data_IF_439741641513
#
_entry.id   IF_439741641513
#
_cell.length_a   1.000
_cell.length_b   1.000
_cell.length_c   1.000
_cell.angle_alpha   90.00
_cell.angle_beta   90.00
_cell.angle_gamma   90.00
#
_symmetry.space_group_name_H-M   'P 1'
#
loop_
_entity.id
_entity.type
_entity.pdbx_description
1 polymer ?
#
# COMPACT_ATOMS: atom_id res chain seq x y z
N UNK A 1 -26.50 -74.40 -54.47
CA UNK A 1 -27.85 -73.34 -53.30
C UNK A 1 -27.14 -74.20 -51.74
N UNK A 2 -27.27 -72.68 -51.40
CA UNK A 2 -26.88 -72.48 -50.18
C UNK A 2 -27.03 -73.23 -48.53
N UNK A 3 -25.93 -73.80 -47.73
CA UNK A 3 -25.95 -73.64 -46.74
C UNK A 3 -24.73 -74.35 -45.72
N UNK A 4 -23.59 -73.54 -45.36
CA UNK A 4 -23.28 -72.66 -44.34
C UNK A 4 -23.92 -73.72 -42.78
N UNK A 5 -22.84 -73.47 -41.88
CA UNK A 5 -22.41 -73.78 -40.74
C UNK A 5 -20.45 -74.04 -40.14
N UNK A 6 -20.20 -73.01 -40.22
CA UNK A 6 -19.99 -72.21 -38.94
C UNK A 6 -19.24 -73.44 -37.35
N UNK A 7 -17.94 -72.81 -37.78
CA UNK A 7 -17.23 -73.36 -36.05
C UNK A 7 -16.40 -72.38 -35.99
N UNK A 8 -16.59 -71.35 -34.86
CA UNK A 8 -15.76 -70.38 -34.78
C UNK A 8 -15.15 -70.34 -33.27
N UNK A 9 -13.33 -70.91 -33.03
CA UNK A 9 -12.79 -70.98 -31.93
C UNK A 9 -12.82 -69.78 -31.47
N UNK A 10 -13.08 -69.54 -30.36
CA UNK A 10 -13.04 -68.05 -29.16
C UNK A 10 -11.47 -68.15 -28.83
N UNK A 11 -10.58 -67.70 -29.12
CA UNK A 11 -9.57 -67.58 -28.51
C UNK A 11 -9.62 -66.54 -27.55
N UNK A 12 -9.63 -66.23 -26.12
CA UNK A 12 -9.37 -65.24 -24.90
C UNK A 12 -7.68 -65.05 -25.19
N UNK A 13 -7.49 -63.84 -25.73
CA UNK A 13 -5.97 -63.47 -25.45
C UNK A 13 -6.33 -62.29 -24.37
N UNK A 14 -6.50 -62.47 -23.19
CA UNK A 14 -5.51 -61.26 -21.90
C UNK A 14 -4.58 -60.32 -22.49
N UNK A 15 -4.56 -59.56 -22.73
CA UNK A 15 -3.80 -58.19 -22.50
C UNK A 15 -3.69 -57.62 -21.66
N UNK A 16 -3.07 -57.94 -20.59
CA UNK A 16 -2.72 -57.22 -19.67
C UNK A 16 -2.03 -55.60 -20.26
N UNK A 17 -2.83 -54.90 -19.48
CA UNK A 17 -2.88 -53.72 -19.82
C UNK A 17 -1.45 -53.14 -18.66
N UNK A 18 -0.42 -53.05 -19.12
CA UNK A 18 0.96 -52.39 -18.28
C UNK A 18 0.25 -51.06 -18.29
N UNK A 19 -0.35 -50.62 -16.95
CA UNK A 19 -0.84 -49.05 -16.01
C UNK A 19 0.84 -48.76 -15.84
N UNK A 20 1.65 -47.97 -17.14
CA UNK A 20 2.13 -47.21 -17.01
C UNK A 20 1.68 -46.17 -15.93
N UNK A 21 2.46 -46.82 -14.62
CA UNK A 21 2.13 -45.27 -13.28
C UNK A 21 3.04 -43.85 -14.44
N UNK A 22 1.96 -43.09 -15.09
CA UNK A 22 2.51 -41.54 -15.36
C UNK A 22 2.78 -41.30 -14.05
N UNK A 23 3.95 -41.42 -13.33
CA UNK A 23 4.31 -39.96 -12.28
C UNK A 23 3.84 -38.70 -12.59
N UNK A 24 2.78 -38.38 -12.14
CA UNK A 24 1.87 -37.20 -12.26
C UNK A 24 3.14 -36.48 -10.96
N UNK A 25 4.42 -35.83 -12.03
CA UNK A 25 5.30 -34.80 -12.02
C UNK A 25 4.64 -33.23 -11.33
N UNK A 26 4.53 -33.64 -9.95
CA UNK A 26 3.50 -32.42 -9.38
C UNK A 26 4.36 -31.26 -9.46
N UNK A 27 4.45 -30.61 -10.53
CA UNK A 27 4.86 -29.39 -11.63
C UNK A 27 3.85 -28.40 -11.39
N UNK A 28 3.37 -28.30 -9.83
CA UNK A 28 2.46 -27.14 -9.48
C UNK A 28 3.21 -25.74 -9.37
N UNK A 29 2.46 -24.67 -9.79
CA UNK A 29 3.32 -23.41 -9.74
C UNK A 29 4.56 -22.97 -9.25
N UNK A 30 5.64 -23.35 -10.99
CA UNK A 30 6.66 -22.34 -10.50
C UNK A 30 6.40 -21.82 -12.08
N UNK A 31 5.63 -20.39 -12.21
CA UNK A 31 6.15 -19.53 -13.55
C UNK A 31 7.76 -19.22 -13.41
N UNK A 32 8.42 -19.83 -14.07
CA UNK A 32 10.11 -19.73 -14.21
C UNK A 32 10.29 -18.33 -14.76
N UNK A 33 11.69 -18.33 -14.85
CA UNK A 33 12.46 -17.30 -15.28
C UNK A 33 12.07 -17.08 -17.00
N UNK A 34 11.99 -18.39 -17.37
CA UNK A 34 11.88 -18.87 -19.07
C UNK A 34 10.35 -18.19 -18.88
N UNK A 35 9.42 -18.86 -18.80
CA UNK A 35 7.84 -17.81 -18.71
C UNK A 35 8.13 -16.75 -18.83
N UNK A 36 8.62 -16.44 -17.98
CA UNK A 36 8.34 -14.80 -17.60
C UNK A 36 9.37 -13.54 -19.03
N UNK A 37 10.05 -14.35 -19.31
CA UNK A 37 11.59 -13.58 -20.60
C UNK A 37 10.21 -14.02 -21.69
N UNK A 38 9.70 -15.32 -22.08
CA UNK A 38 8.55 -15.60 -23.07
C UNK A 38 7.36 -14.90 -23.10
N UNK A 39 6.68 -14.09 -22.05
CA UNK A 39 6.22 -13.08 -21.64
C UNK A 39 6.19 -11.65 -22.21
N UNK A 40 7.53 -11.43 -22.12
CA UNK A 40 8.38 -10.34 -22.48
C UNK A 40 8.57 -9.96 -23.75
N UNK A 41 8.85 -11.26 -24.49
CA UNK A 41 8.98 -11.03 -25.76
C UNK A 41 7.30 -10.83 -26.93
N UNK A 42 7.19 -11.48 -26.20
CA UNK A 42 5.87 -11.67 -26.36
C UNK A 42 4.40 -10.32 -26.15
N UNK A 43 4.34 -9.66 -25.00
CA UNK A 43 3.94 -8.43 -24.67
C UNK A 43 4.81 -7.19 -25.10
N UNK A 44 6.15 -7.55 -25.59
CA UNK A 44 7.03 -6.54 -25.93
C UNK A 44 7.28 -5.23 -24.74
N UNK A 45 6.76 -5.20 -23.37
CA UNK A 45 7.31 -4.80 -22.47
C UNK A 45 7.22 -5.92 -21.03
N UNK A 46 8.27 -5.40 -19.93
CA UNK A 46 8.15 -5.84 -19.08
C UNK A 46 6.58 -5.74 -18.23
N UNK A 47 6.30 -4.37 -18.05
CA UNK A 47 5.37 -4.02 -17.37
C UNK A 47 3.56 -4.93 -18.49
N UNK A 48 3.85 -4.31 -19.49
CA UNK A 48 2.28 -5.79 -20.06
C UNK A 48 2.29 -6.76 -19.69
N UNK A 49 3.85 -7.96 -19.48
CA UNK A 49 3.58 -8.78 -19.49
C UNK A 49 3.45 -9.17 -17.97
N UNK A 50 4.14 -8.38 -16.94
CA UNK A 50 3.72 -8.77 -15.45
C UNK A 50 2.27 -8.16 -15.40
N UNK A 51 1.28 -7.36 -16.03
CA UNK A 51 -0.13 -6.85 -16.09
C UNK A 51 -0.84 -7.91 -16.56
N UNK A 52 -0.38 -8.13 -17.31
CA UNK A 52 -1.11 -9.64 -17.97
C UNK A 52 -0.80 -11.24 -17.07
N UNK A 53 -0.05 -11.49 -16.67
CA UNK A 53 0.52 -12.30 -15.58
C UNK A 53 -0.45 -12.28 -14.53
N UNK A 54 0.02 -11.28 -13.82
CA UNK A 54 -0.63 -11.06 -12.49
C UNK A 54 -2.25 -10.89 -12.61
N UNK A 55 -3.09 -10.29 -13.79
CA UNK A 55 -3.91 -10.09 -13.68
C UNK A 55 -5.11 -11.75 -13.90
N UNK A 56 -3.93 -12.62 -14.65
CA UNK A 56 -4.60 -14.23 -14.79
C UNK A 56 -4.28 -14.79 -13.38
N UNK A 57 -3.40 -14.38 -13.30
CA UNK A 57 -2.94 -15.39 -12.37
C UNK A 57 -2.18 -14.75 -10.98
N UNK A 58 -3.28 -14.46 -9.93
CA UNK A 58 -3.30 -13.28 -9.11
C UNK A 58 -2.36 -13.98 -7.71
N UNK A 59 -3.24 -15.37 -8.09
CA UNK A 59 -2.55 -16.20 -7.04
C UNK A 59 -0.51 -16.48 -6.91
N UNK A 60 0.03 -16.04 -8.11
CA UNK A 60 1.28 -15.88 -8.37
C UNK A 60 2.18 -15.11 -8.25
N UNK A 61 1.84 -13.87 -7.96
CA UNK A 61 2.29 -12.16 -7.78
C UNK A 61 3.42 -12.10 -7.02
N UNK A 62 3.84 -13.07 -5.73
CA UNK A 62 4.93 -13.17 -5.37
C UNK A 62 6.22 -13.85 -6.01
N UNK A 63 6.05 -14.57 -6.62
CA UNK A 63 7.25 -15.35 -7.66
C UNK A 63 7.06 -14.67 -8.86
N UNK A 64 5.98 -13.96 -9.48
CA UNK A 64 5.74 -13.25 -10.74
C UNK A 64 6.97 -11.91 -9.91
N UNK A 65 6.66 -11.31 -9.45
CA UNK A 65 6.67 -10.18 -9.18
C UNK A 65 8.72 -9.96 -8.56
N UNK A 66 8.59 -11.09 -7.67
CA UNK A 66 10.04 -11.12 -7.44
C UNK A 66 11.11 -11.50 -8.47
N UNK A 67 10.51 -12.45 -9.37
CA UNK A 67 11.43 -12.89 -10.52
C UNK A 67 11.73 -12.13 -11.52
N UNK A 68 10.06 -10.93 -11.69
CA UNK A 68 10.96 -9.92 -12.42
C UNK A 68 11.74 -8.75 -12.29
N UNK A 69 11.50 -8.54 -10.87
CA UNK A 69 12.75 -7.61 -9.99
C UNK A 69 14.05 -8.35 -10.22
N UNK A 70 14.38 -9.58 -9.79
CA UNK A 70 15.24 -10.55 -10.36
C UNK A 70 16.33 -9.98 -11.75
N UNK A 71 15.21 -10.03 -12.47
CA UNK A 71 15.87 -10.34 -14.10
C UNK A 71 16.26 -8.55 -14.96
N UNK A 72 15.46 -7.68 -13.99
CA UNK A 72 14.80 -6.45 -15.05
C UNK A 72 14.96 -5.68 -13.28
N UNK A 73 16.13 -5.83 -12.30
CA UNK A 73 15.91 -4.52 -11.42
C UNK A 73 15.87 -3.24 -11.67
N UNK A 74 16.30 -2.75 -13.42
CA UNK A 74 16.54 -1.36 -13.40
C UNK A 74 15.44 -1.07 -14.06
N UNK A 75 14.03 -1.92 -13.91
CA UNK A 75 12.50 -1.69 -14.67
C UNK A 75 11.79 -1.43 -12.94
N UNK A 76 12.35 -1.75 -12.24
CA UNK A 76 11.42 -1.88 -10.79
C UNK A 76 9.89 -1.17 -10.89
N UNK A 77 10.08 0.04 -11.21
CA UNK A 77 8.79 1.14 -11.07
C UNK A 77 8.07 0.62 -12.64
N UNK A 78 8.16 -0.22 -13.53
CA UNK A 78 7.15 -0.43 -14.51
C UNK A 78 6.99 -1.87 -13.83
N UNK A 79 7.35 -2.69 -13.10
CA UNK A 79 7.35 -3.96 -12.32
C UNK A 79 6.01 -3.51 -11.30
N UNK A 80 6.53 -2.92 -10.93
CA UNK A 80 5.54 -2.62 -8.97
C UNK A 80 4.21 -1.91 -9.37
N UNK A 81 3.98 -1.07 -10.61
CA UNK A 81 2.98 -0.33 -10.95
C UNK A 81 2.68 -1.61 -11.61
N UNK A 82 2.91 -1.73 -12.89
CA UNK A 82 2.29 -3.01 -13.65
C UNK A 82 1.39 -3.74 -12.39
N UNK A 83 1.73 -4.34 -11.36
CA UNK A 83 1.51 -5.37 -10.45
C UNK A 83 0.50 -4.83 -9.66
N UNK A 84 0.65 -3.90 -9.64
CA UNK A 84 -0.72 -2.97 -8.74
C UNK A 84 -1.62 -2.49 -9.62
N UNK A 85 -1.63 -1.76 -10.55
CA UNK A 85 -2.51 -1.63 -11.37
C UNK A 85 -3.49 -2.76 -12.38
N UNK A 86 -2.42 -3.88 -11.77
CA UNK A 86 -3.37 -5.20 -12.73
C UNK A 86 -4.38 -5.78 -11.33
N UNK A 87 -3.93 -5.71 -10.20
CA UNK A 87 -4.38 -6.18 -9.15
C UNK A 87 -4.10 -5.36 -7.75
N UNK A 88 -4.72 -4.14 -7.73
CA UNK A 88 -5.05 -3.50 -6.40
C UNK A 88 -5.38 -4.04 -5.27
N UNK A 89 -5.61 -5.21 -4.87
CA UNK A 89 -5.97 -5.98 -3.71
C UNK A 89 -4.59 -6.77 -3.23
N UNK A 90 -3.66 -7.05 -4.19
CA UNK A 90 -2.44 -7.01 -3.71
C UNK A 90 -1.43 -6.18 -3.40
N UNK A 91 -2.00 -4.94 -3.49
CA UNK A 91 -0.24 -3.86 -3.37
C UNK A 91 0.29 -4.04 -1.85
N UNK A 92 -0.41 -4.59 -0.75
CA UNK A 92 0.88 -5.02 0.50
C UNK A 92 1.85 -6.25 -0.29
N UNK A 93 1.50 -6.95 -0.61
CA UNK A 93 2.35 -8.09 -0.86
C UNK A 93 2.82 -7.34 -2.01
N UNK A 94 2.72 -6.47 -3.07
CA UNK A 94 3.66 -6.09 -4.13
C UNK A 94 4.76 -5.23 -3.32
N UNK A 95 4.38 -4.14 -2.58
CA UNK A 95 5.18 -3.27 -1.99
C UNK A 95 6.66 -3.76 -0.87
N UNK A 96 5.74 -4.89 -0.38
CA UNK A 96 6.54 -5.90 0.71
C UNK A 96 8.02 -6.90 0.25
N UNK A 97 7.28 -7.14 -1.40
CA UNK A 97 8.16 -7.71 -1.76
C UNK A 97 9.22 -7.02 -2.64
N UNK A 98 8.71 -5.78 -3.10
CA UNK A 98 9.64 -5.09 -3.56
C UNK A 98 10.81 -4.07 -2.49
N UNK A 99 10.45 -4.02 -1.42
CA UNK A 99 11.32 -3.73 -0.42
C UNK A 99 12.27 -4.42 0.09
N UNK A 100 11.66 -5.75 0.29
CA UNK A 100 12.54 -7.15 0.83
C UNK A 100 13.27 -7.49 -0.26
N UNK A 101 12.87 -6.93 -1.17
CA UNK A 101 14.30 -7.33 -2.77
C UNK A 101 15.59 -6.12 -2.63
N UNK A 102 15.19 -5.22 -1.71
CA UNK A 102 16.60 -4.36 -1.79
C UNK A 102 17.15 -3.36 -3.04
N UNK A 103 16.32 -3.61 -4.01
CA UNK A 103 16.91 -3.30 -5.32
C UNK A 103 17.06 -1.68 -5.53
N UNK A 104 15.80 -0.54 -4.65
CA UNK A 104 15.74 0.43 -4.35
C UNK A 104 15.36 0.95 -3.32
N UNK A 105 15.44 1.95 -2.86
CA UNK A 105 15.01 2.62 -1.50
C UNK A 105 13.50 2.70 -1.08
N UNK A 106 12.93 2.44 0.07
CA UNK A 106 11.63 2.42 0.35
C UNK A 106 11.24 3.39 -0.33
N UNK A 107 11.03 4.85 0.25
CA UNK A 107 10.65 5.93 -0.38
C UNK A 107 10.55 5.60 -2.18
N UNK A 108 11.12 4.91 -3.08
CA UNK A 108 11.40 4.99 -4.16
C UNK A 108 9.43 3.52 -4.63
N UNK A 109 9.49 2.74 -3.46
CA UNK A 109 9.09 2.21 -3.99
C UNK A 109 7.74 2.70 -3.15
N UNK A 110 7.43 3.09 -2.39
CA UNK A 110 6.28 4.45 -1.76
C UNK A 110 5.82 4.96 -2.98
N UNK A 111 6.48 6.10 -3.48
CA UNK A 111 6.32 6.70 -4.19
C UNK A 111 5.71 6.15 -5.72
N UNK A 112 6.46 4.89 -6.20
CA UNK A 112 5.65 3.94 -7.20
C UNK A 112 4.30 3.53 -7.16
N UNK A 113 4.30 3.00 -5.87
CA UNK A 113 3.34 1.92 -5.66
C UNK A 113 2.04 2.87 -5.43
N UNK A 114 2.15 4.27 -4.73
CA UNK A 114 0.77 4.89 -4.57
C UNK A 114 0.38 5.30 -5.92
N UNK A 115 1.72 6.16 -6.88
CA UNK A 115 1.57 6.55 -8.39
C UNK A 115 0.42 5.47 -9.06
N UNK A 116 0.51 4.26 -8.99
CA UNK A 116 0.21 2.87 -9.36
C UNK A 116 -1.12 3.05 -9.16
N UNK A 117 -1.94 2.99 -8.34
CA UNK A 117 -3.09 3.10 -7.57
C UNK A 117 -3.42 4.11 -5.94
N UNK A 118 -4.12 5.39 -6.03
CA UNK A 118 -3.87 6.54 -5.12
C UNK A 118 -5.02 5.67 -4.05
N UNK A 119 -5.88 5.17 -4.74
CA UNK A 119 -7.00 4.50 -3.62
C UNK A 119 -6.35 3.49 -2.57
N UNK A 120 -5.20 3.04 -2.56
CA UNK A 120 -4.91 2.20 -1.74
C UNK A 120 -3.45 2.43 -1.23
N UNK A 121 -3.64 3.68 -0.97
CA UNK A 121 -2.49 4.38 -0.52
C UNK A 121 -2.39 4.09 1.38
N UNK A 122 -3.16 3.84 2.38
CA UNK A 122 -3.34 3.25 3.20
C UNK A 122 -2.69 1.71 3.14
N UNK A 123 -2.68 1.08 2.70
CA UNK A 123 -2.20 -0.19 2.42
C UNK A 123 -0.72 -0.25 2.10
N UNK A 124 -0.59 0.69 0.88
CA UNK A 124 0.95 1.31 0.51
C UNK A 124 1.99 1.60 1.97
N UNK A 125 1.53 3.03 2.30
CA UNK A 125 1.76 3.42 3.89
C UNK A 125 2.07 2.01 4.78
N UNK A 126 1.04 1.67 5.35
CA UNK A 126 1.24 0.19 6.17
C UNK A 126 2.05 -0.84 5.91
N UNK A 127 2.30 -1.47 4.38
CA UNK A 127 3.27 -2.46 4.36
C UNK A 127 4.47 -1.69 4.13
N UNK A 128 5.01 -0.60 4.16
CA UNK A 128 6.23 0.38 4.24
C UNK A 128 6.55 0.10 5.42
N UNK A 129 5.73 1.19 6.37
CA UNK A 129 5.76 0.96 7.84
C UNK A 129 6.38 -0.46 9.16
N UNK A 130 5.52 -1.18 8.22
CA UNK A 130 5.72 -2.72 8.93
C UNK A 130 7.13 -2.98 8.12
N UNK A 131 7.50 -2.65 6.98
CA UNK A 131 8.82 -3.69 6.61
C UNK A 131 9.63 -2.77 6.99
N UNK A 132 9.82 -1.15 6.85
CA UNK A 132 11.06 -0.40 7.65
C UNK A 132 10.82 0.32 8.11
N UNK A 133 10.22 0.27 9.96
CA UNK A 133 9.93 0.78 10.93
C UNK A 133 10.51 2.15 11.18
N UNK A 134 12.20 1.86 10.86
CA UNK A 134 12.88 3.20 11.33
C UNK A 134 12.70 4.08 9.95
N UNK A 135 12.05 3.73 9.09
CA UNK A 135 12.01 4.67 7.91
C UNK A 135 10.66 5.96 8.02
N UNK A 136 10.10 5.39 9.15
CA UNK A 136 8.47 5.88 9.05
C UNK A 136 8.30 7.68 9.01
N UNK A 137 8.91 7.98 9.16
CA UNK A 137 8.72 9.79 9.09
C UNK A 137 8.76 9.97 7.17
N UNK A 138 10.08 9.42 6.72
CA UNK A 138 9.88 9.42 5.21
C UNK A 138 8.96 8.85 4.54
N UNK A 139 8.23 7.80 5.22
CA UNK A 139 7.29 6.86 4.04
C UNK A 139 5.65 7.64 4.37
N UNK A 140 5.49 8.45 5.96
CA UNK A 140 4.40 9.37 5.79
C UNK A 140 4.67 10.38 4.78
N UNK A 141 6.32 11.08 5.14
CA UNK A 141 6.15 12.19 4.39
C UNK A 141 5.93 12.27 3.01
N UNK A 142 6.73 11.05 2.16
CA UNK A 142 6.20 11.35 0.37
C UNK A 142 4.76 10.54 0.52
N UNK A 143 4.13 9.87 1.21
CA UNK A 143 3.11 9.62 1.01
C UNK A 143 1.92 10.53 0.89
N UNK A 144 1.66 11.71 1.94
CA UNK A 144 1.09 12.72 2.17
C UNK A 144 1.65 13.51 0.88
N UNK A 145 2.71 14.30 0.59
CA UNK A 145 3.21 14.78 -0.86
C UNK A 145 2.82 14.26 -2.11
N UNK A 146 2.85 12.91 -1.61
CA UNK A 146 2.40 12.43 -3.32
C UNK A 146 0.47 12.17 -3.58
N UNK A 147 -0.02 12.09 -2.09
CA UNK A 147 -1.78 12.40 -1.82
C UNK A 147 -2.17 12.94 -1.27
N UNK A 148 -1.91 13.77 -1.31
CA UNK A 148 -2.09 14.97 0.10
C UNK A 148 -3.95 15.25 0.51
N UNK A 149 -4.75 14.23 -0.78
CA UNK A 149 -6.41 13.82 -0.31
C UNK A 149 -6.70 13.13 -0.01
N UNK A 150 -5.73 12.34 0.67
CA UNK A 150 -5.79 10.67 1.68
C UNK A 150 -4.87 10.95 2.55
N UNK A 151 -4.70 12.25 3.12
CA UNK A 151 -3.56 12.72 4.07
C UNK A 151 -4.26 11.95 5.51
N UNK A 152 -5.31 12.33 5.78
CA UNK A 152 -6.29 11.83 6.99
C UNK A 152 -6.23 10.04 6.71
N UNK A 153 -6.41 9.71 5.68
CA UNK A 153 -6.27 8.20 6.25
C UNK A 153 -4.88 7.45 6.40
N UNK A 154 -3.65 8.18 5.41
CA UNK A 154 -2.45 7.88 5.57
C UNK A 154 -2.07 7.94 6.90
N UNK A 155 -2.61 8.98 7.87
CA UNK A 155 -2.28 9.61 8.91
C UNK A 155 -2.49 8.53 10.17
N UNK A 156 -4.15 8.15 9.78
CA UNK A 156 -4.95 7.32 11.00
C UNK A 156 -4.46 5.75 10.89
N UNK A 157 -4.14 5.77 9.25
CA UNK A 157 -4.04 3.61 9.54
C UNK A 157 -2.39 3.70 10.18
N UNK A 158 -1.43 4.79 10.25
CA UNK A 158 -0.43 4.87 10.56
C UNK A 158 0.30 5.03 11.62
N UNK A 159 -0.69 5.58 12.49
CA UNK A 159 -1.14 5.98 13.81
C UNK A 159 -1.34 4.62 14.46
N UNK A 160 -2.38 3.77 14.12
CA UNK A 160 -3.12 3.22 14.85
C UNK A 160 -1.86 2.06 14.26
N UNK A 161 -1.35 1.94 13.70
CA UNK A 161 -0.14 1.17 13.86
C UNK A 161 0.65 1.31 14.62
N UNK A 162 1.21 2.44 14.89
CA UNK A 162 1.99 2.89 15.91
C UNK A 162 2.19 3.87 16.65
N UNK A 163 1.19 4.15 17.69
CA UNK A 163 0.19 4.88 18.64
C UNK A 163 1.50 5.89 19.49
N UNK A 164 2.76 4.87 19.67
CA UNK A 164 4.16 5.64 20.12
C UNK A 164 4.76 6.85 19.40
N UNK A 165 3.83 6.77 18.10
CA UNK A 165 4.59 7.81 17.07
C UNK A 165 3.80 8.83 16.62
N UNK A 166 2.56 9.42 17.58
CA UNK A 166 2.16 10.16 16.86
C UNK A 166 2.30 11.46 16.81
N UNK A 167 3.26 12.05 17.22
CA UNK A 167 3.78 13.15 17.19
C UNK A 167 4.59 13.56 15.61
N UNK A 168 5.54 12.27 15.73
CA UNK A 168 6.38 12.00 14.20
C UNK A 168 5.72 11.95 13.53
N UNK A 169 4.81 11.11 13.30
CA UNK A 169 3.80 11.27 12.07
C UNK A 169 3.10 12.62 11.72
N UNK A 170 2.75 13.26 12.93
CA UNK A 170 2.15 14.79 12.14
C UNK A 170 3.17 15.21 11.95
N UNK A 171 4.14 15.61 12.87
CA UNK A 171 5.00 16.57 12.05
C UNK A 171 5.76 16.00 11.08
N UNK A 172 5.59 14.94 10.58
CA UNK A 172 6.31 14.83 9.08
C UNK A 172 5.19 14.99 8.09
N UNK A 173 4.09 14.67 8.73
CA UNK A 173 2.94 14.95 7.36
C UNK A 173 2.45 16.43 7.33
N UNK A 174 2.30 17.34 8.65
CA UNK A 174 1.87 18.85 8.54
C UNK A 174 3.17 19.42 8.07
N UNK A 175 4.35 19.07 8.94
CA UNK A 175 5.72 19.52 8.26
C UNK A 175 5.72 19.89 6.77
N UNK A 176 5.43 18.55 5.84
CA UNK A 176 5.75 18.64 4.56
C UNK A 176 4.43 18.96 3.75
N UNK A 177 3.35 19.03 3.97
CA UNK A 177 2.41 19.72 3.28
C UNK A 177 0.95 20.45 4.73
N UNK A 178 1.27 21.53 4.90
CA UNK A 178 0.59 21.87 6.11
C UNK A 178 -0.63 22.54 5.95
N UNK A 179 -1.48 22.60 4.85
CA UNK A 179 -2.68 22.90 4.21
C UNK A 179 -3.54 21.22 4.93
N UNK A 180 -2.77 19.84 5.00
CA UNK A 180 -3.10 19.10 5.53
C UNK A 180 -3.73 18.48 6.79
N UNK A 181 -3.66 19.85 7.52
CA UNK A 181 -3.48 19.68 9.00
C UNK A 181 -4.87 19.47 9.84
N UNK A 182 -5.99 20.40 8.87
CA UNK A 182 -7.01 20.37 9.57
C UNK A 182 -7.91 19.06 9.08
N UNK A 183 -7.45 18.07 7.78
CA UNK A 183 -8.03 16.84 7.78
C UNK A 183 -7.50 15.87 8.74
N UNK A 184 -6.16 15.99 8.72
CA UNK A 184 -5.37 15.26 9.98
C UNK A 184 -5.92 15.75 11.33
N UNK A 185 -5.98 16.69 11.94
CA UNK A 185 -6.79 16.42 13.43
C UNK A 185 -8.10 16.27 13.48
N UNK A 186 -8.79 16.74 12.23
CA UNK A 186 -10.14 15.80 12.31
C UNK A 186 -10.13 14.47 12.54
N UNK A 187 -9.34 13.40 12.38
CA UNK A 187 -9.49 12.32 11.67
C UNK A 187 -8.32 11.45 12.95
N UNK A 188 -7.35 12.51 13.75
CA UNK A 188 -6.78 11.65 14.79
C UNK A 188 -7.28 12.12 15.91
N UNK A 189 -8.05 13.28 16.75
CA UNK A 189 -9.02 13.67 17.38
C UNK A 189 -10.28 12.60 17.50
N UNK A 190 -10.79 11.77 16.39
CA UNK A 190 -12.01 10.93 16.60
C UNK A 190 -10.73 9.47 16.80
N UNK A 191 -10.00 9.37 16.54
CA UNK A 191 -9.39 7.82 16.58
C UNK A 191 -8.57 7.81 17.58
N UNK A 192 -7.98 9.55 18.35
CA UNK A 192 -7.29 9.44 19.58
C UNK A 192 -8.00 10.40 20.62
N UNK A 193 -8.85 10.20 20.82
CA UNK A 193 -9.43 11.62 21.88
C UNK A 193 -8.92 12.09 23.39
N UNK A 194 -8.36 10.92 23.76
CA UNK A 194 -7.18 11.66 24.44
C UNK A 194 -6.29 11.54 24.42
N UNK A 195 -5.43 11.71 22.93
CA UNK A 195 -3.56 12.74 23.15
C UNK A 195 -4.34 14.03 21.96
N UNK A 196 -5.78 14.72 22.69
CA UNK A 196 -6.26 16.19 21.97
C UNK A 196 -5.07 17.27 22.25
N UNK A 197 -4.36 16.77 23.37
CA UNK A 197 -3.18 18.03 23.64
C UNK A 197 -1.87 17.39 22.48
N UNK A 198 -1.64 16.37 22.48
CA UNK A 198 -0.73 16.06 21.48
C UNK A 198 -1.10 16.36 20.55
N UNK A 199 -2.20 15.96 19.31
CA UNK A 199 -2.53 16.12 18.21
C UNK A 199 -2.65 17.59 17.73
N UNK A 200 -3.13 18.53 18.38
CA UNK A 200 -3.34 20.05 18.58
C UNK A 200 -2.48 20.56 18.54
N UNK A 201 -1.47 20.47 19.75
CA UNK A 201 -0.30 21.44 19.65
C UNK A 201 0.54 21.05 18.90
N UNK A 202 0.78 20.11 18.27
CA UNK A 202 1.80 19.77 17.45
C UNK A 202 1.38 20.05 16.07
N UNK A 203 0.39 19.60 15.65
CA UNK A 203 -0.28 20.42 14.25
C UNK A 203 -0.65 21.92 13.96
N UNK A 204 -0.48 22.45 15.15
CA UNK A 204 -0.62 23.95 15.26
C UNK A 204 1.15 24.67 15.08
N UNK A 205 1.98 23.55 15.78
CA UNK A 205 3.36 24.21 16.03
C UNK A 205 4.28 24.06 14.09
N UNK A 206 3.57 22.81 13.77
CA UNK A 206 4.59 22.34 12.24
C UNK A 206 3.41 23.36 11.38
N UNK A 207 2.19 24.33 11.24
CA UNK A 207 1.79 25.07 10.56
C UNK A 207 2.15 26.15 10.47
N UNK A 208 2.71 26.64 11.58
CA UNK A 208 3.30 28.49 12.13
C UNK A 208 3.64 29.17 11.41
N UNK A 209 4.10 28.30 10.33
CA UNK A 209 4.77 29.09 8.87
C UNK A 209 3.21 29.89 8.14
N UNK A 210 2.00 29.31 7.83
CA UNK A 210 0.93 29.57 7.52
C UNK A 210 -0.49 29.53 8.75
N UNK A 211 -0.17 31.11 8.81
CA UNK A 211 -1.53 31.46 10.06
C UNK A 211 -2.53 31.01 9.83
N UNK A 212 -3.34 31.32 8.64
CA UNK A 212 -4.85 30.63 7.91
C UNK A 212 -4.40 29.12 8.49
N UNK A 213 -3.57 28.40 8.40
CA UNK A 213 -3.79 26.69 8.50
C UNK A 213 -3.58 26.48 9.96
N UNK A 214 -3.14 27.57 10.62
CA UNK A 214 -3.16 27.54 12.46
C UNK A 214 -5.00 27.93 12.89
N UNK A 215 -5.43 28.77 12.23
CA UNK A 215 -6.99 28.87 12.92
C UNK A 215 -7.77 28.07 12.30
N UNK A 216 -7.84 27.18 11.07
CA UNK A 216 -8.36 26.32 10.66
C UNK A 216 -8.67 25.22 11.69
N UNK A 217 -7.32 24.33 11.58
CA UNK A 217 -6.60 23.74 12.79
C UNK A 217 -7.42 23.60 14.51
N UNK A 218 -7.41 25.51 14.70
CA UNK A 218 -8.24 25.39 15.90
C UNK A 218 -9.67 25.13 15.85
N UNK A 219 -10.07 25.65 14.69
CA UNK A 219 -11.35 25.33 14.08
C UNK A 219 -11.70 24.04 14.52
N UNK A 220 -11.13 23.16 13.73
CA UNK A 220 -11.23 21.82 13.44
C UNK A 220 -11.45 21.20 15.25
N UNK A 221 -10.46 21.45 15.87
CA UNK A 221 -10.48 21.09 17.19
C UNK A 221 -11.43 21.57 18.06
N UNK A 222 -11.93 22.77 17.86
CA UNK A 222 -13.14 23.40 18.35
C UNK A 222 -14.29 22.62 18.24
N UNK A 223 -14.73 22.31 16.60
CA UNK A 223 -15.95 21.37 16.05
C UNK A 223 -15.97 19.89 16.82
N UNK A 224 -14.64 19.24 16.60
CA UNK A 224 -14.57 18.29 17.44
C UNK A 224 -15.11 17.91 18.83
N UNK A 225 -15.96 19.09 19.56
CA UNK A 225 -15.78 18.98 20.76
C UNK A 225 -14.73 19.26 21.99
N UNK A 226 -13.54 19.88 21.96
CA UNK A 226 -13.05 20.30 22.69
C UNK A 226 -13.27 21.58 22.92
N UNK A 227 -13.49 21.78 24.47
CA UNK A 227 -13.56 23.08 25.35
C UNK A 227 -13.09 23.69 25.19
N UNK A 228 -13.17 25.00 25.11
CA UNK A 228 -12.25 26.30 24.45
C UNK A 228 -11.42 26.72 25.75
N UNK A 229 -11.76 26.07 27.24
CA UNK A 229 -10.26 26.03 27.53
C UNK A 229 -9.06 25.16 27.66
N UNK A 230 -9.34 24.10 27.28
CA UNK A 230 -8.32 23.25 26.72
C UNK A 230 -7.63 23.42 25.49
N UNK A 231 -8.46 23.52 24.75
CA UNK A 231 -8.71 24.18 22.81
C UNK A 231 -7.12 25.32 23.60
N UNK A 232 -7.46 26.54 23.86
CA UNK A 232 -6.39 27.57 24.57
C UNK A 232 -5.58 27.24 24.88
N UNK A 233 -5.29 26.18 25.95
CA UNK A 233 -4.08 25.77 26.27
C UNK A 233 -3.42 25.07 25.40
N UNK A 234 -3.84 24.25 24.84
CA UNK A 234 -3.26 23.39 23.20
C UNK A 234 -2.65 24.16 22.21
N UNK A 235 -3.77 25.24 21.62
CA UNK A 235 -3.25 26.07 20.75
C UNK A 235 -2.07 26.78 20.85
N UNK A 236 -1.89 27.65 22.08
CA UNK A 236 -1.20 28.36 22.68
C UNK A 236 0.30 27.29 23.03
N UNK A 237 0.23 26.40 23.53
CA UNK A 237 1.35 25.14 23.38
C UNK A 237 1.48 25.08 22.24
N UNK A 238 1.05 24.82 21.36
CA UNK A 238 1.76 24.89 19.82
C UNK A 238 2.28 26.17 19.30
N UNK A 239 1.93 27.45 19.26
CA UNK A 239 2.76 28.52 19.45
C UNK A 239 1.25 29.26 18.57
N UNK A 240 0.07 29.32 19.00
CA UNK A 240 -0.61 29.87 18.10
C UNK A 240 -0.37 31.48 19.34
N UNK A 241 -1.14 32.35 18.58
CA UNK A 241 -1.40 33.82 19.23
C UNK A 241 -2.79 33.89 19.91
N UNK A 242 -2.39 34.81 20.97
CA UNK A 242 -3.91 34.99 21.94
C UNK A 242 -5.05 35.52 20.98
N UNK A 243 -4.54 36.32 20.05
CA UNK A 243 -5.28 36.78 18.54
C UNK A 243 -6.24 35.52 18.10
N UNK A 244 -5.15 34.81 17.70
CA UNK A 244 -6.08 33.50 16.77
C UNK A 244 -7.07 32.85 17.47
N UNK A 245 -6.65 32.70 18.61
CA UNK A 245 -7.36 31.59 19.55
C UNK A 245 -8.66 32.27 20.21
N UNK A 246 -8.48 33.87 20.37
CA UNK A 246 -9.66 34.76 20.56
C UNK A 246 -10.66 34.29 19.00
N UNK A 247 -9.89 34.74 18.12
CA UNK A 247 -10.87 34.79 16.91
C UNK A 247 -12.12 33.75 16.39
N UNK A 248 -11.52 32.42 16.81
CA UNK A 248 -11.91 31.41 16.73
C UNK A 248 -12.96 30.82 18.14
N UNK A 249 -12.73 31.22 19.49
CA UNK A 249 -13.52 30.97 21.03
C UNK A 249 -14.59 31.80 20.45
N UNK A 250 -15.07 32.87 20.01
CA UNK A 250 -15.58 34.02 19.87
C UNK A 250 -16.65 34.05 19.08
N UNK A 251 -16.78 33.18 17.71
CA UNK A 251 -17.49 32.99 17.04
C UNK A 251 -18.59 31.91 17.88
#
# INVERSE_FOLDING_TARGET
MKKLLLSFLITCSFNSVATQSAEKESNNSQLTADFLEQQVQQNMSIGRAIKSVVGHYPQEVETVVSTALDLYPGKYKEIIHAAIAAQPALTEDVVRIAINKGITSCSNVVLTAIKAEPSYVDFVVNAAAQSTPEELDEIVRIAVVTEPDSADAIVSTVAKAHPNKLVDIISSAIGAVPFVGEYIVDALLVAFPNEAESVVSTAVRESSAQREQVIKIIETAKNAGIDNEHLSAYALKGGASKEEVAQVINQ
#
